data_IF_094998886136
#
_entry.id   IF_094998886136
#
_cell.length_a   1.000
_cell.length_b   1.000
_cell.length_c   1.000
_cell.angle_alpha   90.00
_cell.angle_beta   90.00
_cell.angle_gamma   90.00
#
_symmetry.space_group_name_H-M   'P 1'
#
loop_
_entity.id
_entity.type
_entity.pdbx_description
1 polymer ?
#
# COMPACT_ATOMS: atom_id res chain seq x y z
N UNK A 1 15.12 8.10 -0.65
CA UNK A 1 14.07 7.28 -0.20
C UNK A 1 13.25 7.65 0.55
N UNK A 2 11.91 8.42 0.09
CA UNK A 2 10.82 9.06 0.27
C UNK A 2 10.95 8.64 2.13
N UNK A 3 10.84 9.48 3.18
CA UNK A 3 10.29 8.82 4.33
C UNK A 3 8.73 8.80 4.42
N UNK A 4 8.09 7.46 4.66
CA UNK A 4 6.88 6.91 4.58
C UNK A 4 6.32 7.32 5.76
N UNK A 5 6.05 9.37 5.09
CA UNK A 5 5.10 9.90 5.69
C UNK A 5 3.88 9.33 6.30
N UNK A 6 3.20 8.50 5.57
CA UNK A 6 1.69 8.06 6.11
C UNK A 6 1.65 7.43 7.21
N UNK A 7 2.83 6.96 8.11
CA UNK A 7 2.45 6.38 9.25
C UNK A 7 2.42 7.49 10.50
N UNK A 8 2.93 8.79 10.26
CA UNK A 8 2.22 9.78 11.07
C UNK A 8 0.68 10.25 10.52
N UNK A 9 0.39 9.50 9.89
CA UNK A 9 -1.38 9.71 10.09
C UNK A 9 -1.87 8.53 9.99
N UNK A 10 -2.21 7.93 10.97
CA UNK A 10 -2.94 6.86 11.32
C UNK A 10 -4.32 6.89 10.48
N UNK A 11 -4.71 7.37 9.97
CA UNK A 11 -6.25 7.63 9.16
C UNK A 11 -6.18 7.24 8.20
N UNK A 12 -4.99 7.71 7.24
CA UNK A 12 -4.74 7.95 5.84
C UNK A 12 -4.00 6.22 5.97
N UNK A 13 -3.28 5.54 6.66
CA UNK A 13 -2.67 4.40 6.58
C UNK A 13 -3.71 3.50 6.83
N UNK A 14 -5.25 3.52 7.70
CA UNK A 14 -5.80 3.02 7.58
C UNK A 14 -6.67 2.42 6.21
N UNK A 15 -6.74 3.86 5.66
CA UNK A 15 -7.32 3.62 4.43
C UNK A 15 -6.94 2.82 3.27
N UNK A 16 -5.64 3.45 3.15
CA UNK A 16 -4.27 2.94 2.53
C UNK A 16 -4.49 1.08 2.61
N UNK A 17 -4.38 0.86 3.47
CA UNK A 17 -4.37 -1.00 4.10
C UNK A 17 -5.92 -1.67 3.66
N UNK A 18 -6.62 -0.66 3.99
CA UNK A 18 -8.16 -1.34 3.60
C UNK A 18 -8.29 -1.63 2.28
N UNK A 19 -7.84 -0.48 1.05
CA UNK A 19 -7.98 -0.62 -0.11
C UNK A 19 -6.72 -1.63 -0.79
N UNK A 20 -5.63 -1.54 -0.01
CA UNK A 20 -4.72 -2.54 -1.04
C UNK A 20 -5.31 -4.29 -0.17
N UNK A 21 -5.61 -4.76 0.46
CA UNK A 21 -6.56 -5.62 0.96
C UNK A 21 -7.26 -6.14 0.81
N UNK A 22 -8.41 -4.88 0.06
CA UNK A 22 -9.66 -4.98 -0.79
C UNK A 22 -8.99 -5.46 -1.98
N UNK A 23 -7.99 -4.99 -2.81
CA UNK A 23 -7.30 -5.29 -3.87
C UNK A 23 -6.96 -6.96 -3.76
N UNK A 24 -6.10 -7.16 -2.93
CA UNK A 24 -5.43 -8.62 -2.64
C UNK A 24 -6.49 -9.60 -2.35
N UNK A 25 -7.95 -8.84 -2.21
CA UNK A 25 -9.12 -9.91 -2.11
C UNK A 25 -9.76 -10.25 -3.40
N UNK A 26 -9.31 -9.74 -4.21
CA UNK A 26 -9.69 -9.81 -5.53
C UNK A 26 -9.37 -10.46 -6.62
N UNK A 27 -8.22 -10.81 -5.87
CA UNK A 27 -6.65 -11.43 -6.57
C UNK A 27 -5.41 -11.15 -7.24
N UNK A 28 -5.52 -9.43 -6.88
CA UNK A 28 -3.91 -9.37 -7.26
C UNK A 28 -3.35 -9.88 -6.31
N UNK A 29 -2.06 -10.00 -7.17
CA UNK A 29 -0.34 -10.41 -6.52
C UNK A 29 0.30 -9.64 -5.46
N UNK A 30 0.37 -10.31 -4.57
CA UNK A 30 1.04 -9.76 -3.13
C UNK A 30 2.70 -9.13 -4.01
N UNK A 31 3.37 -7.62 -3.93
CA UNK A 31 4.33 -7.20 -4.14
C UNK A 31 5.42 -7.52 -3.15
N UNK A 32 5.33 -8.53 -2.24
CA UNK A 32 6.43 -8.76 -1.52
C UNK A 32 6.07 -9.99 -0.86
N UNK A 33 7.36 -11.12 -0.64
CA UNK A 33 6.90 -12.17 -0.35
C UNK A 33 7.12 -12.22 1.04
N UNK A 34 5.96 -13.07 1.41
CA UNK A 34 5.30 -13.32 2.79
C UNK A 34 5.06 -14.57 2.87
N UNK A 35 4.62 -15.07 4.41
CA UNK A 35 4.41 -16.23 5.08
C UNK A 35 3.05 -15.81 5.13
N UNK A 36 2.71 -14.29 5.63
CA UNK A 36 1.17 -13.95 6.18
C UNK A 36 0.25 -14.28 5.18
N UNK A 37 -1.23 -14.76 5.70
CA UNK A 37 -2.25 -15.69 5.45
C UNK A 37 -3.25 -14.18 5.40
N UNK A 38 -3.04 -13.26 6.30
CA UNK A 38 -3.86 -11.84 6.21
C UNK A 38 -3.77 -10.72 5.58
N UNK A 39 -4.39 -10.49 4.48
CA UNK A 39 -4.19 -9.91 3.63
C UNK A 39 -3.93 -8.24 3.86
N UNK A 40 -4.45 -7.86 5.31
CA UNK A 40 -4.40 -6.68 6.06
C UNK A 40 -2.92 -6.20 6.29
N UNK A 41 -1.94 -7.62 6.80
CA UNK A 41 -0.94 -7.91 7.18
C UNK A 41 0.09 -7.93 5.85
N UNK A 42 -0.18 -8.60 5.05
CA UNK A 42 0.01 -8.21 3.50
C UNK A 42 0.25 -6.74 3.31
N UNK A 43 -0.99 -6.27 3.41
CA UNK A 43 -0.87 -4.80 2.67
C UNK A 43 0.09 -3.52 3.47
N UNK A 44 0.09 -4.39 4.95
CA UNK A 44 0.59 -3.13 5.66
C UNK A 44 2.37 -3.52 5.20
N UNK A 45 2.94 -4.47 5.19
CA UNK A 45 4.13 -5.08 4.67
C UNK A 45 4.74 -4.39 3.70
N UNK A 46 3.58 -4.53 2.55
CA UNK A 46 4.26 -3.92 1.07
C UNK A 46 4.04 -2.20 1.49
N UNK A 47 3.17 -1.78 2.05
CA UNK A 47 3.53 -0.24 2.38
C UNK A 47 4.08 0.10 3.45
N UNK A 48 5.12 -0.69 4.26
CA UNK A 48 6.09 -0.23 4.92
C UNK A 48 8.04 -0.40 4.43
N UNK A 49 6.98 -1.36 3.37
CA UNK A 49 8.24 -1.35 2.14
C UNK A 49 8.24 -0.41 1.27
N UNK A 50 7.10 0.32 0.99
CA UNK A 50 7.31 1.41 -0.03
C UNK A 50 7.10 0.51 -1.16
N UNK A 51 6.34 -0.12 -1.63
CA UNK A 51 5.48 -0.64 -3.02
C UNK A 51 4.35 -0.48 -3.25
N UNK A 52 3.83 -0.44 -2.02
CA UNK A 52 2.03 0.62 -2.04
C UNK A 52 2.42 1.94 -1.92
N UNK A 53 2.04 2.76 -2.32
CA UNK A 53 2.41 4.18 -2.21
C UNK A 53 0.84 5.13 -2.90
N UNK A 54 0.71 6.29 -2.52
CA UNK A 54 0.06 7.18 -2.83
C UNK A 54 0.47 8.04 -4.19
N UNK A 55 -0.13 7.82 -5.07
CA UNK A 55 0.07 8.58 -6.39
C UNK A 55 -0.01 9.56 -6.54
N UNK A 56 0.78 10.99 -6.86
CA UNK A 56 0.40 12.69 -6.58
C UNK A 56 -0.10 12.67 -8.17
N UNK A 57 -0.86 13.35 -7.90
CA UNK A 57 -2.06 13.97 -9.47
C UNK A 57 -0.69 14.26 -10.62
N UNK A 58 0.73 14.85 -10.31
CA UNK A 58 1.22 15.19 -11.27
C UNK A 58 2.13 14.27 -11.85
N UNK A 59 1.91 13.00 -11.96
CA UNK A 59 2.12 11.99 -13.10
C UNK A 59 0.97 11.45 -13.58
N UNK A 60 -0.07 12.23 -13.56
CA UNK A 60 -1.06 11.79 -14.32
C UNK A 60 -0.75 12.75 -16.15
N UNK A 61 0.23 12.72 -17.00
CA UNK A 61 0.16 13.18 -18.27
C UNK A 61 1.12 14.54 -18.53
N UNK A 62 2.40 14.62 -18.67
CA UNK A 62 2.69 15.13 -19.88
C UNK A 62 3.42 14.43 -20.94
N UNK A 63 2.08 14.02 -21.61
CA UNK A 63 2.66 13.00 -23.00
C UNK A 63 2.73 13.97 -23.98
#
# INVERSE_FOLDING_TARGET
MEKNCYVDNKYLLTVMVAKRAKQLNQGFKALVKTNEKNLRQIALKEIEQGKVYLKEEEDLGKD
#
